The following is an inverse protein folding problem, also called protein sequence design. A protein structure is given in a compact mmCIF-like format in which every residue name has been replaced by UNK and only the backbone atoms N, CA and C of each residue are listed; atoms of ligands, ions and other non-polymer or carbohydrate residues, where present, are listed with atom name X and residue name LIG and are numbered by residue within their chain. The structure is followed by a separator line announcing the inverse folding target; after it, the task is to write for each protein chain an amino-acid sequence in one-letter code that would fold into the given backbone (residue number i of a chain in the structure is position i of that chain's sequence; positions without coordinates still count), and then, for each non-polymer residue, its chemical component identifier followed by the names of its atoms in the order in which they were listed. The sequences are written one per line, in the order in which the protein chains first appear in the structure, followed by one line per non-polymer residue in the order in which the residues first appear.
data_IF_749477873805
#
_entry.id   IF_749477873805
#
_cell.length_a   1.000
_cell.length_b   1.000
_cell.length_c   1.000
_cell.angle_alpha   90.00
_cell.angle_beta   90.00
_cell.angle_gamma   90.00
#
_symmetry.space_group_name_H-M   'P 1'
#
loop_
_entity.id
_entity.type
_entity.pdbx_description
1 polymer ?
#
# COMPACT_ATOMS: atom_id res chain seq x y z
N UNK A 1 -4.18 21.88 -84.60
CA UNK A 1 -3.08 22.94 -83.53
C UNK A 1 -1.71 22.50 -83.72
N UNK A 2 -1.04 23.32 -84.72
CA UNK A 2 -0.53 24.87 -84.01
C UNK A 2 0.51 24.28 -82.05
N UNK A 3 1.56 24.66 -81.73
CA UNK A 3 2.83 25.17 -82.59
C UNK A 3 3.92 24.82 -81.79
N UNK A 4 4.85 25.23 -82.68
CA UNK A 4 6.15 24.38 -83.01
C UNK A 4 7.02 25.34 -81.60
N UNK A 5 8.70 25.42 -81.97
CA UNK A 5 9.34 25.50 -80.66
C UNK A 5 10.34 26.89 -80.34
N UNK A 6 10.51 26.99 -79.67
CA UNK A 6 11.80 27.74 -79.39
C UNK A 6 13.10 27.43 -78.25
N UNK A 7 14.23 27.38 -77.97
CA UNK A 7 15.98 27.68 -78.96
C UNK A 7 16.94 27.15 -77.67
N UNK A 8 17.54 26.77 -77.92
CA UNK A 8 18.81 26.97 -77.58
C UNK A 8 20.18 28.29 -77.28
N UNK A 9 21.27 28.49 -77.08
CA UNK A 9 21.94 27.35 -76.32
C UNK A 9 23.00 27.64 -75.49
N UNK A 10 24.07 26.82 -75.14
CA UNK A 10 25.75 27.30 -75.13
C UNK A 10 26.48 28.17 -73.77
N UNK A 11 27.26 26.91 -73.30
CA UNK A 11 28.93 27.33 -72.71
C UNK A 11 28.35 27.96 -71.09
N UNK A 12 30.03 27.69 -70.35
CA UNK A 12 30.64 26.83 -70.20
C UNK A 12 31.80 27.21 -68.47
N UNK A 13 32.11 26.07 -68.14
CA UNK A 13 33.48 26.43 -66.71
C UNK A 13 32.98 27.11 -65.08
N UNK A 14 33.05 26.34 -64.67
CA UNK A 14 33.90 26.34 -63.38
C UNK A 14 33.75 27.21 -62.30
N UNK A 15 33.53 27.02 -61.11
CA UNK A 15 34.35 27.60 -60.35
C UNK A 15 34.33 26.88 -58.62
N UNK A 16 35.82 26.05 -58.70
CA UNK A 16 35.67 25.85 -57.12
C UNK A 16 36.34 26.73 -56.40
N UNK A 17 35.21 27.24 -55.47
CA UNK A 17 35.37 27.90 -54.26
C UNK A 17 35.68 28.08 -53.21
N UNK A 18 36.38 26.94 -52.25
CA UNK A 18 36.67 26.59 -51.28
C UNK A 18 36.94 28.34 -50.20
N UNK A 19 35.80 28.34 -49.65
CA UNK A 19 35.81 29.44 -48.31
C UNK A 19 36.70 28.82 -47.49
N UNK A 20 37.52 29.44 -46.82
CA UNK A 20 38.35 29.57 -45.52
C UNK A 20 37.93 30.26 -44.26
N UNK A 21 37.53 29.58 -43.44
CA UNK A 21 37.64 31.03 -41.82
C UNK A 21 37.80 29.72 -40.91
N UNK A 22 38.54 30.10 -40.28
CA UNK A 22 38.74 29.30 -38.76
C UNK A 22 37.81 29.55 -37.60
N UNK A 23 37.39 28.91 -37.09
CA UNK A 23 37.19 29.20 -34.88
C UNK A 23 36.85 27.76 -34.20
N UNK A 24 38.04 27.60 -33.14
CA UNK A 24 38.26 27.57 -32.34
C UNK A 24 36.99 26.51 -31.73
N UNK A 25 37.19 25.12 -30.64
CA UNK A 25 36.58 24.78 -29.66
C UNK A 25 35.31 25.84 -28.54
N UNK A 26 34.19 25.59 -28.66
CA UNK A 26 34.10 26.38 -27.25
C UNK A 26 33.66 25.21 -25.90
N UNK A 27 34.21 25.46 -24.90
CA UNK A 27 34.63 24.72 -23.63
C UNK A 27 33.08 24.09 -23.64
N UNK A 28 32.86 23.08 -22.62
CA UNK A 28 32.39 22.30 -21.75
C UNK A 28 31.57 23.26 -20.40
N UNK A 29 30.31 23.00 -20.87
CA UNK A 29 29.26 23.44 -19.63
C UNK A 29 29.31 22.58 -18.30
N UNK A 30 29.79 22.68 -17.33
CA UNK A 30 30.25 21.56 -16.57
C UNK A 30 28.38 21.79 -15.96
N UNK A 31 27.89 20.29 -15.60
CA UNK A 31 26.67 20.06 -15.14
C UNK A 31 26.87 20.46 -13.77
N UNK A 32 25.77 21.37 -12.74
CA UNK A 32 25.75 21.50 -11.83
C UNK A 32 24.85 20.18 -11.24
N UNK A 33 25.04 19.66 -10.53
CA UNK A 33 24.00 18.65 -9.92
C UNK A 33 23.05 19.60 -8.90
N UNK A 34 21.83 19.48 -9.11
CA UNK A 34 20.94 19.50 -8.08
C UNK A 34 20.53 18.06 -7.41
N UNK A 35 20.55 18.21 -5.92
CA UNK A 35 20.02 17.49 -4.99
C UNK A 35 18.43 16.99 -4.88
N UNK A 36 18.15 16.22 -5.69
CA UNK A 36 16.53 15.75 -5.94
C UNK A 36 16.46 15.31 -4.69
N UNK A 37 15.44 15.58 -3.85
CA UNK A 37 14.80 14.87 -2.88
C UNK A 37 13.83 14.07 -3.31
N UNK A 38 13.40 13.00 -2.15
CA UNK A 38 12.79 11.88 -2.79
C UNK A 38 11.45 11.33 -3.09
N UNK A 39 11.28 11.03 -4.55
CA UNK A 39 9.76 10.72 -5.01
C UNK A 39 9.56 9.49 -4.27
N UNK A 40 8.58 9.47 -3.53
CA UNK A 40 7.68 8.30 -2.74
C UNK A 40 7.01 7.52 -3.70
N UNK A 41 7.75 6.31 -4.96
CA UNK A 41 6.86 5.74 -5.20
C UNK A 41 7.88 4.89 -6.17
N UNK A 42 8.53 3.62 -4.79
CA UNK A 42 9.33 2.43 -6.10
C UNK A 42 8.55 1.36 -4.91
N UNK A 43 7.55 0.75 -5.44
CA UNK A 43 7.83 -0.60 -5.49
C UNK A 43 8.97 -1.50 -6.70
N UNK A 44 10.12 -1.25 -6.22
CA UNK A 44 11.18 -1.57 -6.79
C UNK A 44 10.89 -3.19 -7.66
N UNK A 45 11.20 -2.88 -9.26
CA UNK A 45 11.43 -4.19 -9.54
C UNK A 45 12.83 -4.23 -9.48
N UNK A 46 13.25 -4.35 -7.80
CA UNK A 46 14.81 -5.14 -7.55
C UNK A 46 14.76 -6.77 -7.56
N UNK A 47 15.29 -7.49 -8.43
CA UNK A 47 15.94 -8.37 -8.63
C UNK A 47 17.20 -8.79 -7.74
N UNK A 48 16.81 -8.37 -6.28
CA UNK A 48 18.16 -8.52 -5.50
C UNK A 48 17.50 -8.98 -4.09
N UNK A 49 17.67 -9.51 -3.23
CA UNK A 49 17.54 -10.22 -2.13
C UNK A 49 17.77 -9.00 -1.30
N UNK A 50 18.82 -8.44 -1.08
CA UNK A 50 18.97 -7.49 -0.06
C UNK A 50 18.28 -6.55 0.11
N UNK A 51 16.79 -6.00 -0.56
CA UNK A 51 16.21 -4.96 -0.32
C UNK A 51 14.85 -5.55 0.26
N UNK A 52 14.52 -7.00 -0.05
CA UNK A 52 13.73 -7.16 0.85
C UNK A 52 13.00 -6.81 2.43
N UNK A 53 12.36 -6.48 2.60
CA UNK A 53 11.61 -5.81 3.80
C UNK A 53 12.20 -6.68 5.11
N UNK A 54 12.82 -6.43 5.92
CA UNK A 54 13.48 -6.95 7.56
C UNK A 54 12.44 -6.38 8.82
N UNK A 55 11.34 -5.35 8.08
CA UNK A 55 11.20 -4.85 9.47
C UNK A 55 9.81 -5.83 10.11
N UNK A 56 8.93 -5.75 8.95
CA UNK A 56 7.69 -6.59 9.47
C UNK A 56 8.05 -8.10 9.47
N UNK A 57 7.69 -8.58 10.21
CA UNK A 57 7.04 -9.82 10.84
C UNK A 57 5.70 -10.76 10.10
N UNK A 58 5.80 -11.45 9.15
CA UNK A 58 4.61 -12.38 8.90
C UNK A 58 3.86 -12.97 9.49
N UNK A 59 2.73 -13.01 9.97
CA UNK A 59 1.00 -13.89 10.63
C UNK A 59 0.39 -14.40 9.65
N UNK A 60 0.21 -15.40 10.49
CA UNK A 60 -1.38 -16.19 9.75
C UNK A 60 -2.09 -15.19 9.05
N UNK A 61 -2.57 -15.46 7.96
CA UNK A 61 -3.56 -15.09 7.24
C UNK A 61 -2.67 -13.63 5.96
N UNK A 62 -1.71 -13.43 6.32
CA UNK A 62 -1.09 -12.48 5.74
C UNK A 62 -0.78 -13.27 3.60
N UNK A 63 -1.15 -11.67 3.16
CA UNK A 63 -0.81 -12.11 1.70
C UNK A 63 0.82 -11.71 0.98
N UNK A 64 1.40 -12.63 0.70
CA UNK A 64 2.89 -11.99 0.47
C UNK A 64 3.01 -12.53 -1.11
N UNK A 65 3.87 -11.94 -2.30
CA UNK A 65 4.11 -12.28 -3.49
C UNK A 65 5.36 -12.92 -3.82
N UNK A 66 5.42 -13.82 -4.19
CA UNK A 66 6.30 -14.95 -4.12
C UNK A 66 7.22 -14.75 -5.70
N UNK A 67 8.45 -14.84 -6.30
CA UNK A 67 8.74 -14.86 -7.24
C UNK A 67 10.25 -15.52 -7.20
N UNK A 68 10.59 -16.47 -8.13
CA UNK A 68 11.79 -16.61 -8.20
C UNK A 68 12.51 -16.21 -9.98
N UNK A 69 13.19 -15.83 -9.90
CA UNK A 69 13.62 -14.62 -10.57
C UNK A 69 14.40 -15.58 -12.00
N UNK A 70 14.67 -16.96 -11.58
CA UNK A 70 15.15 -17.25 -12.55
C UNK A 70 14.53 -18.61 -13.10
N UNK A 71 12.99 -18.23 -12.40
CA UNK A 71 11.93 -19.02 -13.72
C UNK A 71 11.73 -18.25 -14.86
N UNK A 72 12.20 -17.06 -15.05
CA UNK A 72 11.92 -16.10 -16.33
C UNK A 72 10.25 -15.65 -16.14
N UNK A 73 9.70 -15.94 -15.19
CA UNK A 73 8.20 -15.57 -15.16
C UNK A 73 8.22 -14.14 -15.25
N UNK A 74 7.21 -13.74 -15.49
CA UNK A 74 7.14 -12.13 -15.10
C UNK A 74 6.49 -12.00 -14.32
N UNK A 75 5.15 -12.69 -13.79
CA UNK A 75 4.26 -12.36 -12.56
C UNK A 75 4.77 -13.07 -11.79
N UNK A 76 4.22 -12.59 -10.44
CA UNK A 76 5.00 -12.68 -9.39
C UNK A 76 3.28 -13.59 -8.38
N UNK A 77 3.81 -14.84 -7.86
CA UNK A 77 2.44 -15.63 -7.67
C UNK A 77 2.21 -15.43 -6.17
N UNK A 78 0.53 -15.00 -5.72
CA UNK A 78 -0.33 -14.50 -4.79
C UNK A 78 -0.29 -15.75 -3.55
N UNK A 79 0.99 -15.77 -2.40
CA UNK A 79 0.73 -16.78 -1.47
C UNK A 79 0.48 -16.06 -0.43
N UNK A 80 -0.69 -16.85 0.28
CA UNK A 80 -0.97 -16.99 2.06
C UNK A 80 -0.49 -17.66 2.92
N UNK A 81 -0.45 -17.12 3.92
CA UNK A 81 0.23 -17.58 4.85
C UNK A 81 -1.13 -18.42 5.61
N UNK A 82 -1.08 -19.67 5.65
CA UNK A 82 -1.97 -20.40 6.62
C UNK A 82 -1.75 -19.87 8.24
N UNK A 83 -3.05 -20.47 8.64
CA UNK A 83 -3.94 -20.26 10.11
C UNK A 83 -2.56 -20.74 11.05
N UNK A 84 -1.89 -21.84 10.85
CA UNK A 84 -0.59 -22.82 11.33
C UNK A 84 0.39 -21.64 11.16
N UNK A 85 0.44 -20.21 10.22
CA UNK A 85 1.40 -19.83 9.85
C UNK A 85 2.59 -20.20 9.16
N UNK A 86 2.46 -20.94 8.24
CA UNK A 86 2.90 -21.74 7.05
C UNK A 86 2.97 -20.89 5.83
N UNK A 87 3.78 -20.95 4.98
CA UNK A 87 3.41 -20.75 3.07
C UNK A 87 3.72 -21.70 2.90
N UNK A 88 2.80 -22.07 1.76
CA UNK A 88 2.82 -23.03 0.81
C UNK A 88 3.79 -22.14 -0.35
N UNK A 89 4.88 -22.86 -0.45
CA UNK A 89 5.56 -22.85 -1.48
C UNK A 89 5.87 -23.76 -2.72
N UNK A 90 5.52 -23.49 -4.06
CA UNK A 90 5.87 -23.96 -4.96
C UNK A 90 6.85 -24.82 -5.15
N UNK A 91 7.14 -26.28 -5.40
CA UNK A 91 7.98 -27.48 -4.87
C UNK A 91 8.39 -27.88 -4.20
N UNK A 92 8.54 -27.23 -3.04
CA UNK A 92 9.13 -27.18 -1.81
C UNK A 92 8.32 -27.88 -0.63
N UNK A 93 6.92 -27.07 -0.66
CA UNK A 93 5.87 -27.50 0.23
C UNK A 93 5.74 -26.20 1.23
N UNK A 94 5.60 -26.74 1.98
CA UNK A 94 5.06 -25.99 3.70
C UNK A 94 6.74 -25.75 4.13
N UNK A 95 6.29 -24.09 4.19
CA UNK A 95 7.78 -23.70 4.76
C UNK A 95 6.66 -22.72 6.14
N UNK A 96 7.40 -22.68 7.30
CA UNK A 96 7.35 -21.90 8.46
C UNK A 96 7.75 -20.36 7.93
N UNK A 97 6.60 -20.06 8.00
CA UNK A 97 6.90 -17.70 7.64
C UNK A 97 6.37 -17.25 9.13
N UNK A 98 5.36 -17.57 9.87
CA UNK A 98 5.22 -16.85 11.17
C UNK A 98 6.83 -16.51 11.69
N UNK A 99 6.08 -15.01 12.59
CA UNK A 99 7.66 -14.41 12.95
C UNK A 99 8.44 -14.42 12.16
N UNK A 100 8.64 -14.65 10.60
CA UNK A 100 9.65 -14.44 9.85
C UNK A 100 9.92 -13.23 9.21
N UNK A 101 11.05 -12.06 8.96
CA UNK A 101 10.50 -11.59 8.18
C UNK A 101 11.01 -11.94 6.20
N UNK A 102 9.97 -11.32 5.47
CA UNK A 102 10.32 -11.22 4.30
C UNK A 102 11.85 -11.79 3.74
N UNK A 103 12.66 -10.95 3.97
CA UNK A 103 14.31 -11.38 3.86
C UNK A 103 14.35 -12.74 4.95
N UNK A 104 14.30 -12.86 6.00
CA UNK A 104 14.66 -14.00 6.57
C UNK A 104 13.87 -15.22 6.20
N UNK A 105 12.59 -15.37 5.53
CA UNK A 105 11.72 -16.35 5.00
C UNK A 105 12.64 -16.74 3.49
N UNK A 106 12.99 -15.68 2.47
CA UNK A 106 13.35 -15.98 1.27
C UNK A 106 14.82 -16.28 0.96
N UNK A 107 15.39 -16.45 2.19
CA UNK A 107 16.86 -17.01 2.15
C UNK A 107 17.04 -18.35 2.88
N UNK A 108 15.51 -18.50 3.80
CA UNK A 108 15.33 -19.90 4.15
C UNK A 108 14.89 -20.75 2.68
N UNK A 109 13.96 -19.80 2.01
CA UNK A 109 13.40 -20.52 0.84
C UNK A 109 14.21 -20.79 -0.36
N UNK A 110 15.13 -19.79 -0.57
CA UNK A 110 16.63 -20.14 -1.02
C UNK A 110 17.48 -21.00 -1.48
N UNK A 111 17.92 -21.60 -0.29
CA UNK A 111 18.24 -22.70 0.79
C UNK A 111 17.80 -24.19 0.09
N UNK A 112 16.59 -23.99 0.32
CA UNK A 112 15.44 -25.20 0.12
C UNK A 112 15.52 -25.51 -1.49
N UNK A 113 15.08 -24.61 -2.07
CA UNK A 113 15.17 -24.24 -3.70
C UNK A 113 16.90 -24.71 -4.39
N UNK A 114 17.21 -24.67 -3.73
CA UNK A 114 19.10 -24.19 -3.93
C UNK A 114 19.62 -26.19 -4.17
N UNK A 115 18.72 -26.69 -3.35
CA UNK A 115 19.09 -28.34 -3.53
C UNK A 115 18.57 -29.04 -4.21
N UNK A 116 17.35 -28.80 -4.29
CA UNK A 116 17.22 -30.16 -5.50
C UNK A 116 16.49 -29.44 -6.66
N UNK A 117 16.25 -28.28 -7.24
CA UNK A 117 15.05 -27.32 -7.86
C UNK A 117 16.66 -26.30 -8.98
N UNK A 118 17.54 -25.75 -7.91
CA UNK A 118 18.17 -24.68 -8.52
C UNK A 118 19.81 -24.87 -8.24
N UNK A 119 20.49 -24.60 -9.06
CA UNK A 119 21.92 -24.00 -9.24
C UNK A 119 21.77 -23.16 -8.43
N UNK A 120 21.37 -21.49 -8.63
CA UNK A 120 21.30 -20.99 -7.73
C UNK A 120 19.58 -19.88 -7.87
N UNK A 121 19.14 -19.99 -6.85
CA UNK A 121 17.83 -18.75 -6.99
C UNK A 121 17.58 -17.91 -6.23
N UNK A 122 17.09 -17.34 -6.99
CA UNK A 122 16.83 -15.40 -6.11
C UNK A 122 15.73 -15.45 -6.26
N UNK A 123 15.43 -15.25 -5.03
CA UNK A 123 13.73 -15.41 -4.00
C UNK A 123 13.50 -14.10 -3.67
N UNK A 124 12.25 -13.64 -4.14
CA UNK A 124 11.77 -12.12 -3.77
C UNK A 124 9.91 -12.45 -3.21
N UNK A 125 10.30 -11.96 -2.25
CA UNK A 125 8.96 -12.06 -1.22
C UNK A 125 8.60 -10.56 -1.06
N UNK A 126 7.48 -10.04 -1.37
CA UNK A 126 6.95 -8.58 -0.78
C UNK A 126 5.61 -9.19 -0.05
N UNK A 127 5.34 -8.09 1.15
CA UNK A 127 4.27 -8.30 1.65
C UNK A 127 3.14 -7.62 1.01
N UNK A 128 1.99 -8.01 0.29
CA UNK A 128 1.14 -7.16 -0.27
C UNK A 128 -0.10 -7.19 0.39
N UNK A 129 -0.71 -7.90 1.37
CA UNK A 129 -1.54 -7.55 2.05
C UNK A 129 -1.16 -8.07 3.39
N UNK A 130 -0.82 -7.15 4.74
CA UNK A 130 -1.14 -7.67 5.74
C UNK A 130 -2.82 -8.05 6.55
N UNK A 131 -3.18 -9.43 7.45
CA UNK A 131 -4.03 -9.42 7.56
C UNK A 131 -3.87 -8.69 8.93
N UNK A 132 -4.72 -7.69 9.04
CA UNK A 132 -4.52 -6.84 10.14
C UNK A 132 -5.63 -7.57 11.02
N UNK A 133 -4.73 -8.02 12.16
CA UNK A 133 -4.96 -8.80 13.21
C UNK A 133 -5.88 -8.40 14.08
N UNK A 134 -7.28 -7.97 13.08
CA UNK A 134 -8.20 -7.63 13.71
C UNK A 134 -8.63 -8.22 15.27
N UNK A 135 -8.99 -7.22 16.50
CA UNK A 135 -9.16 -8.12 17.77
C UNK A 135 -10.08 -8.35 17.75
N UNK A 136 -11.03 -7.99 16.96
CA UNK A 136 -12.41 -8.24 17.08
C UNK A 136 -13.71 -7.82 16.03
N UNK A 137 -15.29 -7.59 15.79
CA UNK A 137 -15.66 -6.65 15.76
C UNK A 137 -16.64 -5.78 16.90
N UNK A 138 -16.93 -4.29 16.67
CA UNK A 138 -17.96 -4.03 16.86
C UNK A 138 -19.30 -3.05 16.45
N UNK A 139 -20.16 -3.44 16.13
CA UNK A 139 -21.79 -3.11 15.81
C UNK A 139 -22.21 -1.66 15.98
N UNK A 140 -22.25 -1.11 14.88
CA UNK A 140 -22.48 0.40 15.30
C UNK A 140 -23.70 0.84 13.93
N UNK A 141 -24.77 1.48 14.97
CA UNK A 141 -25.99 1.54 14.32
C UNK A 141 -26.64 3.13 14.90
N UNK A 142 -27.69 3.05 14.38
CA UNK A 142 -28.64 4.60 14.63
C UNK A 142 -28.01 5.40 14.22
N UNK A 143 -27.96 6.95 14.36
CA UNK A 143 -27.90 8.13 13.90
C UNK A 143 -26.49 9.00 13.66
N UNK A 144 -26.05 7.53 12.64
CA UNK A 144 -24.16 8.09 11.86
C UNK A 144 -24.47 7.65 10.77
N UNK A 145 -23.59 7.97 10.05
CA UNK A 145 -23.58 8.48 8.20
C UNK A 145 -23.26 6.92 7.81
N UNK A 146 -22.51 5.81 8.49
CA UNK A 146 -21.76 4.66 8.39
C UNK A 146 -22.29 3.38 9.54
N UNK A 147 -23.34 2.78 9.35
CA UNK A 147 -23.83 1.42 9.94
C UNK A 147 -23.57 0.34 9.76
N UNK A 148 -23.39 -0.02 10.46
CA UNK A 148 -22.70 -1.76 10.26
C UNK A 148 -21.45 -2.32 10.97
N UNK A 149 -20.54 -3.50 11.17
CA UNK A 149 -19.97 -3.63 11.78
C UNK A 149 -18.27 -3.22 10.97
N UNK A 150 -17.95 -3.21 12.09
CA UNK A 150 -16.11 -2.52 12.28
C UNK A 150 -15.65 -3.41 12.71
N UNK A 151 -14.15 -3.41 12.17
CA UNK A 151 -12.94 -4.13 12.55
C UNK A 151 -12.58 -3.49 14.10
N UNK A 152 -11.90 -4.25 15.08
CA UNK A 152 -11.21 -3.37 15.92
C UNK A 152 -9.70 -3.71 15.87
N UNK A 153 -8.62 -2.76 15.42
CA UNK A 153 -7.06 -2.58 14.71
C UNK A 153 -6.68 -3.10 15.77
N UNK A 154 -5.33 -4.58 15.42
CA UNK A 154 -4.72 -4.91 16.30
C UNK A 154 -3.64 -3.69 16.97
N UNK A 155 -3.24 -2.61 16.36
CA UNK A 155 -1.98 -1.97 16.81
C UNK A 155 -2.54 -1.03 17.48
N UNK A 156 -3.75 -0.29 17.94
CA UNK A 156 -4.11 0.45 18.50
C UNK A 156 -5.50 0.40 19.44
N UNK A 157 -5.19 1.21 20.53
CA UNK A 157 -6.49 1.49 21.18
C UNK A 157 -8.09 1.80 19.96
N UNK A 158 -9.39 1.34 20.03
CA UNK A 158 -10.15 1.14 19.59
C UNK A 158 -11.34 2.35 20.58
N UNK A 159 -11.37 3.32 20.60
CA UNK A 159 -12.93 3.92 21.45
C UNK A 159 -14.18 4.39 20.40
N UNK A 160 -15.14 4.35 21.29
CA UNK A 160 -16.23 4.76 20.74
C UNK A 160 -16.11 6.15 19.85
N UNK A 161 -15.29 7.15 20.30
CA UNK A 161 -15.21 8.41 19.35
C UNK A 161 -14.07 8.11 17.98
N UNK A 162 -13.63 6.88 18.11
CA UNK A 162 -13.12 6.86 16.73
C UNK A 162 -13.87 5.40 15.94
N UNK A 163 -14.52 4.49 16.41
CA UNK A 163 -15.82 4.31 15.64
C UNK A 163 -16.73 5.07 15.00
N UNK A 164 -17.27 5.92 16.09
CA UNK A 164 -17.91 6.98 15.03
C UNK A 164 -17.35 7.83 14.20
N UNK A 165 -16.21 7.94 14.39
CA UNK A 165 -15.13 8.75 13.10
C UNK A 165 -14.76 7.76 11.78
N UNK A 166 -14.66 6.76 11.88
CA UNK A 166 -14.58 5.39 11.44
C UNK A 166 -16.07 5.33 10.59
N UNK A 167 -16.96 5.74 11.07
CA UNK A 167 -18.42 5.10 10.24
C UNK A 167 -18.51 6.63 9.88
N UNK A 168 -17.75 7.75 9.04
CA UNK A 168 -18.42 8.76 8.75
C UNK A 168 -18.83 10.17 9.39
N UNK A 169 -18.25 10.00 10.56
CA UNK A 169 -18.85 10.55 12.26
C UNK A 169 -20.90 10.77 12.32
N UNK A 170 -20.85 11.44 13.35
CA UNK A 170 -22.78 11.84 13.38
C UNK A 170 -23.50 11.87 12.11
N UNK A 171 -24.59 11.75 12.02
CA UNK A 171 -25.79 11.86 11.36
C UNK A 171 -26.36 13.38 11.59
N UNK A 172 -26.64 13.79 10.93
CA UNK A 172 -27.86 15.47 11.05
C UNK A 172 -28.28 15.51 12.65
N UNK A 173 -29.17 14.43 12.95
CA UNK A 173 -29.98 14.38 14.42
C UNK A 173 -30.06 13.62 15.41
N UNK A 174 -27.81 13.58 15.18
CA UNK A 174 -27.28 12.71 16.23
C UNK A 174 -27.61 13.12 17.81
N UNK A 175 -28.10 12.92 18.76
CA UNK A 175 -27.56 12.90 20.29
C UNK A 175 -26.23 12.93 20.40
N UNK A 176 -25.37 13.22 20.72
CA UNK A 176 -23.46 13.24 20.87
C UNK A 176 -23.50 12.73 22.42
N UNK A 177 -24.81 13.01 23.06
CA UNK A 177 -24.31 13.02 24.52
C UNK A 177 -24.63 11.92 25.14
N UNK A 178 -25.64 11.03 24.64
CA UNK A 178 -26.08 9.59 25.07
C UNK A 178 -25.56 8.78 24.24
N UNK A 179 -24.65 8.49 23.86
CA UNK A 179 -24.19 7.67 22.91
C UNK A 179 -24.49 6.29 23.98
N UNK A 180 -25.13 5.02 23.46
CA UNK A 180 -24.87 3.72 24.17
C UNK A 180 -24.00 3.05 23.99
N UNK A 181 -22.95 2.07 24.67
CA UNK A 181 -22.37 0.77 24.26
C UNK A 181 -22.94 -0.02 24.89
N UNK A 182 -23.49 -1.23 24.54
CA UNK A 182 -24.13 -2.25 25.21
C UNK A 182 -22.91 -3.26 25.10
N UNK A 183 -21.98 -4.15 25.80
CA UNK A 183 -21.12 -5.03 26.07
C UNK A 183 -22.13 -6.26 26.21
N UNK A 184 -20.98 -7.38 25.67
CA UNK A 184 -21.83 -8.85 24.98
C UNK A 184 -22.37 -9.19 27.20
N UNK A 185 -21.60 -9.08 27.83
CA UNK A 185 -22.13 -9.39 29.27
C UNK A 185 -23.42 -8.51 29.44
N UNK A 186 -24.09 -7.85 28.81
CA UNK A 186 -24.95 -7.00 29.00
C UNK A 186 -25.52 -5.94 29.39
N UNK A 187 -23.98 -5.43 29.70
CA UNK A 187 -23.60 -4.61 30.61
C UNK A 187 -24.09 -2.75 29.66
N UNK A 188 -24.48 -1.87 30.04
CA UNK A 188 -24.69 -0.67 29.21
C UNK A 188 -24.35 0.80 30.23
N UNK A 189 -23.04 1.50 28.94
CA UNK A 189 -22.68 2.13 29.08
C UNK A 189 -23.22 3.48 28.42
N UNK A 190 -23.35 4.81 28.84
CA UNK A 190 -23.30 6.00 28.14
C UNK A 190 -22.42 6.95 27.84
N UNK A 191 -22.12 6.92 26.65
CA UNK A 191 -20.30 7.70 26.35
C UNK A 191 -21.35 9.61 26.33
N UNK A 192 -20.52 10.48 26.93
CA UNK A 192 -20.88 12.05 26.15
C UNK A 192 -19.84 12.15 25.16
N UNK A 193 -19.77 11.49 23.86
CA UNK A 193 -19.04 11.97 23.10
C UNK A 193 -19.39 13.57 22.57
N UNK A 194 -20.16 14.32 23.01
CA UNK A 194 -20.03 15.54 22.56
C UNK A 194 -18.94 16.41 23.66
N UNK A 195 -18.56 16.09 24.99
CA UNK A 195 -17.60 16.39 25.62
C UNK A 195 -15.83 15.62 25.05
N UNK A 196 -15.92 14.32 24.55
CA UNK A 196 -14.97 13.95 24.31
C UNK A 196 -14.57 14.35 23.01
N UNK A 197 -15.06 14.52 22.17
CA UNK A 197 -14.83 14.84 20.50
C UNK A 197 -14.44 16.60 20.64
N UNK A 198 -15.65 17.12 21.05
CA UNK A 198 -15.03 18.95 20.97
C UNK A 198 -14.78 19.56 22.36
N UNK A 199 -14.89 18.99 23.27
CA UNK A 199 -14.31 19.65 24.54
C UNK A 199 -12.42 19.20 24.85
N UNK A 200 -12.28 18.13 24.37
CA UNK A 200 -11.21 17.49 24.57
C UNK A 200 -10.84 16.22 25.38
N UNK A 201 -12.00 16.11 26.38
CA UNK A 201 -11.85 15.12 27.48
C UNK A 201 -11.42 13.43 26.96
N UNK A 202 -10.83 13.11 26.26
CA UNK A 202 -10.36 11.88 26.09
C UNK A 202 -10.38 10.70 26.94
N UNK A 203 -10.11 11.20 28.11
CA UNK A 203 -10.22 9.90 29.56
C UNK A 203 -11.92 9.53 29.76
N UNK A 204 -12.87 10.10 28.95
CA UNK A 204 -14.06 10.17 29.23
C UNK A 204 -14.58 9.05 27.79
N UNK A 205 -13.73 8.76 27.26
CA UNK A 205 -14.03 7.67 25.72
C UNK A 205 -13.40 6.66 25.98
N UNK A 206 -14.55 5.94 26.03
CA UNK A 206 -14.69 4.19 26.34
C UNK A 206 -14.03 3.44 25.56
N UNK A 207 -12.79 2.73 26.28
CA UNK A 207 -12.26 1.45 24.89
C UNK A 207 -13.43 0.74 24.57
N UNK A 208 -13.52 0.13 23.47
CA UNK A 208 -14.29 -0.99 23.04
C UNK A 208 -13.72 -2.03 23.34
N UNK A 209 -14.73 -3.42 23.12
CA UNK A 209 -14.24 -4.40 23.73
C UNK A 209 -15.16 -4.72 22.43
N UNK A 210 -13.97 -6.49 21.83
CA UNK A 210 -14.95 -7.20 20.99
C UNK A 210 -16.43 -7.43 21.24
N UNK A 211 -17.45 -8.06 20.02
CA UNK A 211 -19.00 -7.74 20.32
C UNK A 211 -19.63 -6.61 20.66
N UNK A 212 -19.00 -5.47 21.11
CA UNK A 212 -19.78 -4.05 21.98
C UNK A 212 -20.58 -3.69 20.81
N UNK A 213 -21.97 -3.60 21.13
CA UNK A 213 -23.15 -2.69 19.94
C UNK A 213 -23.02 -1.48 20.60
N UNK A 214 -23.16 -0.59 19.47
CA UNK A 214 -23.35 1.27 19.65
C UNK A 214 -24.25 1.67 18.68
N UNK A 215 -24.94 2.06 19.65
CA UNK A 215 -26.22 3.13 19.55
C UNK A 215 -26.28 4.54 19.63
N UNK A 216 -26.40 5.29 18.50
CA UNK A 216 -26.62 6.56 19.07
C UNK A 216 -28.22 6.92 18.34
N UNK A 217 -28.66 7.71 19.33
CA UNK A 217 -29.76 7.69 19.47
C UNK A 217 -30.11 9.29 18.72
N UNK A 218 -31.19 8.94 18.18
CA UNK A 218 -31.77 10.62 17.27
C UNK A 218 -31.74 11.87 18.90
N UNK A 219 -31.72 12.93 18.34
CA UNK A 219 -31.72 14.27 19.36
C UNK A 219 -33.50 14.55 19.22
N UNK A 220 -34.86 13.91 20.67
CA UNK A 220 -35.63 14.42 20.47
C UNK A 220 -35.60 15.83 20.53
N UNK A 221 -36.61 16.56 19.28
CA UNK A 221 -36.85 17.67 18.64
C UNK A 221 -38.25 17.88 19.08
N UNK A 222 -38.23 18.29 20.61
CA UNK A 222 -39.46 18.73 21.00
C UNK A 222 -39.93 20.01 19.78
N UNK A 223 -41.00 20.01 19.13
CA UNK A 223 -41.69 20.82 18.50
C UNK A 223 -42.73 21.46 19.40
#
# INVERSE_FOLDING_TARGET
MKVTPLIFPILILSNLSLVAQESTPPSTPARQAQPDLPVSTTVMRTNSMSVLDDKKRLGPNDYVSFRVVEDRDEESQHLRVNDNGELEVPYIGLVPAKGHTCRELAYSIKAALEKEYYYHATVILAIERVSEKSRGRVYVYGSVKGQGPQEIPADESYTVSKAIIRAGGFGDFANKRKVKVTRKNGQDFTVDLKRVIEEGRSEEDLVLQPDDQIYVPQRLINM
#
